data_IF_752775095059
#
_entry.id   IF_752775095059
#
_cell.length_a   1.000
_cell.length_b   1.000
_cell.length_c   1.000
_cell.angle_alpha   90.00
_cell.angle_beta   90.00
_cell.angle_gamma   90.00
#
_symmetry.space_group_name_H-M   'P 1'
#
loop_
_entity.id
_entity.type
_entity.pdbx_description
1 polymer ?
#
# COMPACT_ATOMS: atom_id res chain seq x y z
N UNK A 1 -6.44 -25.28 -101.19
CA UNK A 1 -6.30 -26.03 -99.86
C UNK A 1 -6.61 -25.09 -98.35
N UNK A 2 -7.42 -24.75 -98.13
CA UNK A 2 -8.13 -23.60 -97.16
C UNK A 2 -6.55 -24.60 -96.18
N UNK A 3 -6.04 -23.48 -95.35
CA UNK A 3 -4.87 -23.49 -94.50
C UNK A 3 -6.00 -23.56 -92.78
N UNK A 4 -5.83 -24.88 -92.30
CA UNK A 4 -6.57 -25.17 -91.14
C UNK A 4 -6.12 -24.55 -89.73
N UNK A 5 -6.69 -23.08 -89.25
CA UNK A 5 -5.74 -22.81 -88.44
C UNK A 5 -6.30 -22.95 -86.96
N UNK A 6 -5.21 -23.77 -86.40
CA UNK A 6 -4.90 -24.60 -85.18
C UNK A 6 -5.39 -23.85 -84.05
N UNK A 7 -6.49 -22.91 -84.03
CA UNK A 7 -7.03 -22.68 -82.89
C UNK A 7 -6.54 -23.87 -81.41
N UNK A 8 -5.70 -23.15 -80.41
CA UNK A 8 -5.27 -23.89 -79.59
C UNK A 8 -7.08 -23.74 -78.28
N UNK A 9 -7.92 -24.75 -78.19
CA UNK A 9 -8.93 -24.46 -77.09
C UNK A 9 -8.71 -24.77 -76.02
N UNK A 10 -7.34 -25.17 -75.50
CA UNK A 10 -6.86 -25.38 -74.38
C UNK A 10 -5.55 -24.69 -73.99
N UNK A 11 -5.37 -23.48 -74.60
CA UNK A 11 -4.50 -22.65 -74.18
C UNK A 11 -4.87 -21.20 -73.61
N UNK A 12 -4.68 -20.91 -72.43
CA UNK A 12 -4.79 -19.56 -71.66
C UNK A 12 -4.42 -18.33 -72.72
N UNK A 13 -5.23 -17.38 -73.10
CA UNK A 13 -4.92 -16.40 -73.88
C UNK A 13 -3.53 -15.81 -72.90
N UNK A 14 -2.42 -15.32 -73.75
CA UNK A 14 -1.56 -14.34 -73.55
C UNK A 14 -1.82 -12.97 -72.63
N UNK A 15 -3.13 -12.41 -72.98
CA UNK A 15 -3.87 -11.61 -72.69
C UNK A 15 -5.23 -11.64 -71.33
N UNK A 16 -5.24 -13.07 -71.15
CA UNK A 16 -5.47 -13.27 -69.80
C UNK A 16 -4.52 -13.31 -68.26
N UNK A 17 -3.62 -13.76 -68.56
CA UNK A 17 -1.97 -14.24 -67.85
C UNK A 17 -2.11 -12.87 -67.82
N UNK A 18 -2.08 -11.69 -68.87
CA UNK A 18 -1.15 -10.33 -68.61
C UNK A 18 -2.30 -9.82 -67.76
N UNK A 19 -3.34 -9.89 -67.71
CA UNK A 19 -4.35 -8.92 -66.99
C UNK A 19 -4.77 -9.68 -65.20
N UNK A 20 -4.67 -10.88 -65.48
CA UNK A 20 -4.29 -11.25 -64.36
C UNK A 20 -2.94 -11.22 -63.26
N UNK A 21 -1.93 -11.10 -63.87
CA UNK A 21 -0.63 -9.96 -63.19
C UNK A 21 -1.00 -8.74 -63.13
N UNK A 22 -1.96 -8.43 -63.93
CA UNK A 22 -1.84 -6.56 -63.50
C UNK A 22 -2.67 -6.75 -62.76
N UNK A 23 -4.05 -7.65 -62.11
CA UNK A 23 -5.00 -7.07 -61.12
C UNK A 23 -4.13 -7.88 -59.89
N UNK A 24 -3.72 -8.84 -59.67
CA UNK A 24 -2.24 -9.28 -58.40
C UNK A 24 -1.91 -8.13 -58.17
N UNK A 25 -0.84 -7.32 -58.94
CA UNK A 25 0.03 -6.55 -58.65
C UNK A 25 -0.64 -5.29 -57.80
N UNK A 26 -1.60 -5.21 -58.56
CA UNK A 26 -3.01 -4.00 -57.74
C UNK A 26 -3.32 -4.42 -56.31
N UNK A 27 -3.69 -5.63 -56.35
CA UNK A 27 -4.24 -6.22 -55.12
C UNK A 27 -2.70 -6.28 -53.79
N UNK A 28 -1.80 -7.08 -54.87
CA UNK A 28 -0.65 -6.42 -53.69
C UNK A 28 -0.13 -5.70 -53.15
N UNK A 29 -0.50 -4.00 -53.85
CA UNK A 29 -0.38 -2.71 -53.39
C UNK A 29 -1.16 -2.53 -52.07
N UNK A 30 -2.14 -2.78 -52.58
CA UNK A 30 -3.80 -2.39 -51.02
C UNK A 30 -3.33 -3.36 -50.20
N UNK A 31 -2.74 -4.48 -49.88
CA UNK A 31 -2.55 -5.32 -48.74
C UNK A 31 -1.74 -4.97 -48.15
N UNK A 32 -0.51 -4.25 -48.98
CA UNK A 32 0.67 -3.44 -48.50
C UNK A 32 0.39 -2.14 -47.33
N UNK A 33 -0.52 -1.31 -48.28
CA UNK A 33 -0.81 -0.27 -47.58
C UNK A 33 -1.56 -0.94 -45.65
N UNK A 34 -2.57 -1.73 -46.35
CA UNK A 34 -3.48 -2.49 -44.58
C UNK A 34 -2.72 -2.93 -43.89
N UNK A 35 -1.80 -3.81 -44.46
CA UNK A 35 -0.69 -4.32 -43.53
C UNK A 35 0.13 -3.33 -42.37
N UNK A 36 0.46 -2.28 -43.45
CA UNK A 36 0.98 -0.79 -42.43
C UNK A 36 0.38 -0.42 -41.36
N UNK A 37 -0.82 0.01 -42.08
CA UNK A 37 -1.86 0.56 -41.34
C UNK A 37 -2.20 -0.26 -40.16
N UNK A 38 -2.19 -1.74 -39.87
CA UNK A 38 -2.53 -2.45 -38.69
C UNK A 38 -1.53 -2.38 -37.95
N UNK A 39 -0.34 -2.05 -38.41
CA UNK A 39 1.05 -2.31 -37.93
C UNK A 39 0.83 -1.43 -36.78
N UNK A 40 0.42 -0.11 -37.32
CA UNK A 40 0.68 1.32 -37.05
C UNK A 40 -0.37 1.29 -35.84
N UNK A 41 -1.44 0.68 -36.29
CA UNK A 41 -2.44 0.43 -35.07
C UNK A 41 -2.03 -0.06 -33.94
N UNK A 42 -1.62 -1.53 -34.03
CA UNK A 42 -1.39 -2.52 -33.34
C UNK A 42 -0.54 -1.81 -31.95
N UNK A 43 0.79 -0.90 -32.68
CA UNK A 43 1.84 -0.32 -32.20
C UNK A 43 1.17 0.86 -31.36
N UNK A 44 0.62 1.26 -31.27
CA UNK A 44 -0.72 2.68 -30.68
C UNK A 44 -1.46 1.97 -29.89
N UNK A 45 -1.75 1.03 -29.99
CA UNK A 45 -2.41 0.48 -29.02
C UNK A 45 -1.66 -0.10 -27.88
N UNK A 46 -0.73 -1.05 -28.00
CA UNK A 46 -0.02 -1.53 -27.10
C UNK A 46 0.90 -0.36 -26.36
N UNK A 47 0.83 0.47 -26.68
CA UNK A 47 1.87 2.26 -26.37
C UNK A 47 1.01 2.76 -25.31
N UNK A 48 -0.61 2.65 -25.66
CA UNK A 48 -1.45 3.81 -25.14
C UNK A 48 -1.66 2.33 -23.43
N UNK A 49 -1.81 1.21 -23.85
CA UNK A 49 -1.87 0.07 -22.78
C UNK A 49 -0.38 0.20 -21.89
N UNK A 50 0.46 0.65 -22.07
CA UNK A 50 1.97 0.67 -21.97
C UNK A 50 1.60 2.07 -20.66
N UNK A 51 1.23 3.39 -21.54
CA UNK A 51 1.17 4.73 -20.94
C UNK A 51 0.18 4.17 -19.50
N UNK A 52 -1.01 3.29 -19.80
CA UNK A 52 -1.98 2.87 -18.58
C UNK A 52 -1.06 2.47 -18.02
N UNK A 53 -0.39 1.62 -17.81
CA UNK A 53 0.27 0.59 -17.22
C UNK A 53 1.18 1.88 -16.17
N UNK A 54 2.24 2.41 -16.77
CA UNK A 54 3.21 3.03 -15.87
C UNK A 54 2.21 4.12 -15.35
N UNK A 55 1.23 4.86 -15.85
CA UNK A 55 0.33 5.59 -14.89
C UNK A 55 -0.22 4.83 -13.48
N UNK A 56 -0.28 3.46 -13.80
CA UNK A 56 -1.24 2.50 -12.89
C UNK A 56 0.38 2.29 -11.58
N UNK A 57 1.00 1.96 -12.47
CA UNK A 57 3.08 1.88 -11.63
C UNK A 57 2.83 3.15 -10.87
N UNK A 58 2.97 4.30 -10.77
CA UNK A 58 3.46 5.42 -10.35
C UNK A 58 2.34 5.50 -9.35
N UNK A 59 0.63 5.19 -9.67
CA UNK A 59 -0.63 5.56 -8.43
C UNK A 59 0.04 4.44 -7.64
N UNK A 60 0.06 3.38 -7.71
CA UNK A 60 0.76 2.28 -6.64
C UNK A 60 1.71 2.62 -5.87
N UNK A 61 2.78 3.18 -6.40
CA UNK A 61 4.00 3.77 -5.91
C UNK A 61 3.79 5.27 -4.72
N UNK A 62 2.96 5.98 -4.86
CA UNK A 62 2.49 7.16 -4.22
C UNK A 62 1.25 6.61 -3.62
N UNK A 63 0.70 5.42 -3.82
CA UNK A 63 -0.34 4.41 -2.71
C UNK A 63 0.09 4.04 -1.44
N UNK A 64 1.05 3.51 -1.87
CA UNK A 64 1.30 2.54 -1.11
C UNK A 64 2.23 3.27 0.05
N UNK A 65 2.43 2.72 1.45
CA UNK A 65 2.45 3.01 2.46
C UNK A 65 4.44 2.83 2.59
N UNK A 66 5.15 1.58 2.58
CA UNK A 66 6.94 1.69 2.38
C UNK A 66 7.39 2.12 0.89
N UNK A 67 6.72 2.85 0.12
CA UNK A 67 7.35 3.31 -1.24
C UNK A 67 7.14 4.58 -0.87
N UNK A 68 6.14 5.37 -0.31
CA UNK A 68 5.65 6.78 0.42
C UNK A 68 6.15 6.71 1.03
N UNK A 69 7.19 6.34 2.15
CA UNK A 69 8.15 6.53 3.24
C UNK A 69 9.18 6.29 2.55
N UNK A 70 10.14 5.70 1.86
CA UNK A 70 11.18 5.34 1.14
C UNK A 70 11.43 6.83 0.50
N UNK A 71 10.33 7.50 -0.43
CA UNK A 71 10.26 8.52 -1.21
C UNK A 71 10.68 9.77 -0.32
N UNK A 72 9.91 9.69 1.08
CA UNK A 72 9.92 10.91 1.94
C UNK A 72 11.13 10.90 2.62
N UNK A 73 11.90 9.37 3.00
CA UNK A 73 13.22 9.57 3.35
C UNK A 73 14.29 9.99 2.88
N UNK A 74 14.19 9.16 1.54
CA UNK A 74 15.77 9.45 0.50
C UNK A 74 15.56 10.87 -0.32
N UNK A 75 14.23 11.22 -0.55
CA UNK A 75 14.48 12.87 -0.97
C UNK A 75 14.75 13.90 0.71
N UNK A 76 14.03 13.28 1.73
CA UNK A 76 14.75 14.68 2.64
C UNK A 76 16.44 14.04 2.69
N UNK A 77 16.70 13.22 2.19
CA UNK A 77 18.07 12.84 2.86
C UNK A 77 19.27 13.42 1.74
N UNK A 78 18.55 13.47 0.56
CA UNK A 78 19.34 14.30 -0.80
C UNK A 78 18.85 16.19 -0.42
N UNK A 79 18.46 16.38 0.79
CA UNK A 79 17.83 17.50 0.80
C UNK A 79 16.48 18.46 0.07
N UNK A 80 15.86 17.72 0.12
CA UNK A 80 14.36 18.37 -0.34
C UNK A 80 14.14 19.38 0.43
N UNK A 81 13.69 20.43 0.57
CA UNK A 81 13.26 20.94 1.45
C UNK A 81 11.79 20.60 1.46
N UNK A 82 11.10 20.28 0.88
CA UNK A 82 9.55 19.79 0.87
C UNK A 82 9.57 18.57 2.20
N UNK A 83 10.28 17.87 1.09
CA UNK A 83 11.10 16.08 1.81
C UNK A 83 11.38 16.76 3.59
N UNK A 84 12.03 17.21 3.61
CA UNK A 84 12.88 17.76 5.45
C UNK A 84 11.44 18.67 5.80
N UNK A 85 10.67 19.11 5.44
CA UNK A 85 9.52 19.82 5.88
C UNK A 85 8.36 18.65 6.43
N UNK A 86 8.50 18.43 5.85
CA UNK A 86 7.15 16.73 6.13
C UNK A 86 7.78 15.98 7.10
N UNK A 87 9.06 15.62 7.15
CA UNK A 87 9.59 14.81 8.06
C UNK A 87 9.58 15.19 9.82
N UNK A 88 10.27 16.02 9.54
CA UNK A 88 10.03 17.25 10.55
C UNK A 88 9.37 18.69 10.41
N UNK A 89 7.85 18.62 10.99
CA UNK A 89 7.03 19.35 11.04
C UNK A 89 7.42 20.96 12.23
N UNK A 90 9.04 20.41 13.06
CA UNK A 90 9.26 21.84 13.42
C UNK A 90 10.23 22.38 13.13
N UNK A 91 10.28 21.76 11.63
CA UNK A 91 12.10 22.22 11.35
C UNK A 91 11.25 23.57 10.20
N UNK A 92 12.44 24.80 11.25
CA UNK A 92 12.01 26.08 10.36
C UNK A 92 11.84 26.21 8.55
N UNK A 93 12.32 25.37 8.51
CA UNK A 93 12.43 25.00 6.73
C UNK A 93 11.30 24.72 6.42
N UNK A 94 10.24 24.54 7.30
CA UNK A 94 8.71 24.12 7.13
C UNK A 94 8.22 25.72 6.46
N UNK A 95 8.20 26.88 6.10
CA UNK A 95 8.10 28.06 5.94
C UNK A 95 7.72 28.15 4.54
N UNK A 96 6.10 28.73 3.87
CA UNK A 96 5.65 28.11 2.86
C UNK A 96 6.10 28.90 1.59
N UNK A 97 7.43 29.58 1.71
CA UNK A 97 8.59 30.25 0.56
C UNK A 97 9.35 28.76 0.02
N UNK A 98 9.21 27.64 1.33
CA UNK A 98 10.23 25.95 0.77
C UNK A 98 8.94 25.39 -0.18
N UNK A 99 7.85 25.75 -0.03
CA UNK A 99 6.93 24.15 -0.11
C UNK A 99 6.27 24.44 -1.94
N UNK A 100 7.29 25.29 -2.50
CA UNK A 100 7.17 25.54 -3.96
C UNK A 100 7.04 24.28 -4.64
N UNK A 101 7.03 24.17 -5.86
CA UNK A 101 7.10 22.71 -7.03
C UNK A 101 8.39 22.73 -6.66
N UNK A 102 8.61 20.75 -6.22
CA UNK A 102 9.72 20.80 -6.00
C UNK A 102 9.94 19.02 -6.95
N UNK A 103 11.16 18.78 -7.72
CA UNK A 103 11.38 17.64 -7.90
C UNK A 103 11.39 16.71 -7.06
N UNK A 104 10.81 15.14 -7.37
CA UNK A 104 10.53 14.48 -6.69
C UNK A 104 11.50 12.99 -7.72
N UNK A 105 12.37 12.30 -6.73
CA UNK A 105 12.92 11.14 -7.48
C UNK A 105 11.71 9.76 -6.50
N UNK A 106 11.16 9.21 -7.49
CA UNK A 106 10.03 7.87 -6.69
C UNK A 106 11.18 6.63 -6.50
N UNK A 107 11.13 5.89 -5.42
CA UNK A 107 11.40 4.91 -5.10
C UNK A 107 10.11 3.75 -4.60
N UNK A 108 10.90 2.57 -4.55
CA UNK A 108 9.62 1.30 -4.43
C UNK A 108 9.61 1.42 -2.62
N UNK A 109 9.16 0.54 -2.42
CA UNK A 109 9.36 -0.01 -0.86
C UNK A 109 10.42 -0.58 -0.39
N UNK A 110 11.38 -0.94 -0.69
CA UNK A 110 12.89 -1.89 -0.61
C UNK A 110 13.54 -0.59 -0.67
N UNK A 111 13.29 0.73 -0.77
CA UNK A 111 13.98 1.60 -1.25
C UNK A 111 14.86 1.95 -2.40
N UNK A 112 14.91 1.12 -3.23
CA UNK A 112 15.26 0.96 -4.90
C UNK A 112 14.36 1.91 -5.76
N UNK A 113 15.76 3.14 -6.51
CA UNK A 113 15.04 4.19 -7.09
C UNK A 113 14.09 3.68 -7.94
N UNK A 114 12.82 3.90 -8.25
CA UNK A 114 12.28 3.37 -9.39
C UNK A 114 12.19 4.34 -10.48
N UNK A 115 12.25 5.91 -9.90
CA UNK A 115 12.35 6.83 -11.41
C UNK A 115 13.21 8.14 -10.98
N UNK A 116 13.94 8.32 -11.52
CA UNK A 116 14.55 9.82 -11.47
C UNK A 116 14.19 10.43 -12.57
N UNK A 117 13.33 10.91 -12.92
CA UNK A 117 12.88 12.13 -13.76
C UNK A 117 13.88 12.96 -14.29
N UNK A 118 13.70 14.24 -15.74
CA UNK A 118 14.20 14.97 -15.22
C UNK A 118 14.04 16.25 -14.95
N UNK A 119 14.79 17.51 -14.69
CA UNK A 119 14.78 18.60 -13.78
C UNK A 119 13.40 19.43 -14.19
N UNK A 120 12.82 19.63 -13.24
CA UNK A 120 11.24 20.55 -13.29
C UNK A 120 11.51 21.75 -13.91
N UNK A 121 12.60 22.72 -13.61
CA UNK A 121 12.69 23.73 -14.33
C UNK A 121 13.84 23.77 -15.51
N UNK A 122 13.81 23.95 -16.52
CA UNK A 122 14.46 24.41 -17.76
C UNK A 122 13.88 23.04 -19.15
N UNK A 123 14.46 22.76 -20.29
CA UNK A 123 14.53 21.85 -20.83
C UNK A 123 15.46 20.59 -20.32
N UNK A 124 14.66 19.50 -20.27
CA UNK A 124 15.06 18.10 -20.11
C UNK A 124 16.39 18.02 -20.38
N UNK A 125 17.77 17.59 -19.61
CA UNK A 125 19.47 17.25 -20.31
C UNK A 125 18.67 16.06 -21.05
N UNK A 126 19.85 15.92 -22.22
CA UNK A 126 19.98 14.97 -22.80
C UNK A 126 19.98 13.73 -21.46
N UNK A 127 19.87 12.58 -22.33
CA UNK A 127 20.44 11.46 -21.49
C UNK A 127 19.47 11.05 -19.66
N UNK A 128 18.01 11.39 -19.84
CA UNK A 128 17.63 10.98 -18.69
C UNK A 128 17.28 10.17 -18.58
N UNK A 129 16.25 9.21 -17.28
CA UNK A 129 15.71 8.31 -17.19
C UNK A 129 14.12 8.41 -17.92
N UNK A 130 13.88 7.45 -18.96
CA UNK A 130 12.71 7.54 -19.74
C UNK A 130 11.88 5.78 -19.49
N UNK A 131 11.14 5.73 -20.41
CA UNK A 131 10.93 4.43 -20.86
C UNK A 131 10.58 3.66 -22.55
N UNK A 132 10.54 2.71 -22.68
CA UNK A 132 10.40 2.77 -24.10
C UNK A 132 9.03 2.34 -24.01
N UNK A 133 8.89 1.71 -25.56
CA UNK A 133 7.33 1.83 -25.72
C UNK A 133 6.47 0.64 -25.41
N UNK A 134 7.48 -0.53 -25.08
CA UNK A 134 6.90 -1.02 -23.75
C UNK A 134 7.26 -0.77 -22.41
N UNK A 135 7.55 0.25 -21.60
CA UNK A 135 7.15 0.18 -20.43
C UNK A 135 8.90 -0.15 -19.49
N UNK A 136 9.64 -0.82 -20.31
CA UNK A 136 10.87 -0.82 -19.72
C UNK A 136 11.28 0.62 -19.47
N UNK A 137 12.18 0.55 -18.74
CA UNK A 137 13.16 1.25 -17.93
C UNK A 137 14.16 1.73 -19.20
N UNK A 138 14.82 3.20 -19.48
CA UNK A 138 16.22 3.58 -19.90
C UNK A 138 16.38 4.44 -19.97
N UNK A 139 17.72 4.81 -20.24
CA UNK A 139 18.46 6.17 -19.57
C UNK A 139 18.50 6.92 -20.57
N UNK A 140 17.96 6.70 -21.91
CA UNK A 140 18.64 7.51 -23.04
C UNK A 140 17.18 8.88 -23.60
N UNK A 141 16.51 8.79 -22.89
CA UNK A 141 15.74 9.92 -22.82
C UNK A 141 16.01 11.30 -22.90
N UNK A 142 15.97 11.76 -24.35
CA UNK A 142 16.24 12.90 -24.85
C UNK A 142 14.76 14.01 -24.74
N UNK A 143 14.81 15.19 -23.95
CA UNK A 143 13.76 16.36 -24.07
C UNK A 143 14.45 17.04 -24.73
N UNK A 144 15.24 17.56 -25.47
CA UNK A 144 15.74 18.77 -26.11
C UNK A 144 14.60 18.40 -27.66
N UNK A 145 14.31 19.88 -27.75
CA UNK A 145 13.37 20.38 -28.54
C UNK A 145 13.79 19.78 -30.50
N UNK A 146 14.94 18.67 -30.40
CA UNK A 146 15.42 18.56 -31.52
C UNK A 146 15.77 17.35 -32.41
N UNK A 147 16.10 16.38 -30.87
CA UNK A 147 16.65 14.97 -30.97
C UNK A 147 16.15 13.79 -30.08
N UNK A 148 15.22 13.73 -29.99
CA UNK A 148 13.69 12.54 -29.56
C UNK A 148 14.63 11.53 -29.81
N UNK A 149 14.21 10.32 -29.11
CA UNK A 149 14.72 9.11 -29.56
C UNK A 149 13.84 8.22 -30.00
N UNK A 150 13.46 7.01 -30.33
CA UNK A 150 12.73 5.87 -30.44
C UNK A 150 12.84 4.78 -29.76
N UNK A 151 14.16 4.78 -29.38
CA UNK A 151 14.40 3.47 -28.20
C UNK A 151 14.18 4.13 -26.54
N UNK A 152 13.55 5.25 -26.42
CA UNK A 152 13.50 5.83 -25.00
C UNK A 152 12.63 6.91 -25.42
N UNK A 153 11.17 6.97 -25.89
CA UNK A 153 10.57 8.24 -26.09
C UNK A 153 9.60 8.80 -25.61
N UNK A 154 9.36 7.71 -23.95
CA UNK A 154 8.54 8.46 -23.09
C UNK A 154 9.27 8.67 -22.33
N UNK A 155 8.82 10.05 -21.30
CA UNK A 155 9.24 10.10 -19.60
C UNK A 155 8.29 10.56 -19.35
N UNK A 156 8.61 11.06 -17.59
CA UNK A 156 7.68 11.74 -17.00
C UNK A 156 8.45 12.56 -16.05
N UNK A 157 7.91 14.11 -16.00
CA UNK A 157 8.00 14.99 -14.84
C UNK A 157 7.22 14.41 -13.63
N UNK A 158 8.19 14.54 -12.15
CA UNK A 158 7.34 13.78 -11.15
C UNK A 158 7.88 15.16 -9.83
N UNK A 159 6.91 16.10 -10.14
CA UNK A 159 6.49 17.09 -8.69
C UNK A 159 5.87 16.99 -7.57
N UNK A 160 6.01 17.34 -6.80
CA UNK A 160 5.08 17.62 -4.94
C UNK A 160 4.84 19.13 -5.22
N UNK A 161 4.14 19.72 -4.61
CA UNK A 161 3.73 20.75 -3.64
C UNK A 161 3.09 20.51 -2.86
N UNK A 162 3.43 21.45 -1.31
CA UNK A 162 2.82 21.75 -0.31
C UNK A 162 1.75 22.24 -0.42
N UNK A 163 0.77 21.63 -0.32
CA UNK A 163 -1.32 22.30 -0.27
C UNK A 163 -1.03 22.73 1.40
N UNK A 164 -1.46 24.13 1.56
CA UNK A 164 -1.83 24.99 2.69
C UNK A 164 -2.82 25.58 3.18
N UNK A 165 -3.44 25.99 4.12
CA UNK A 165 -4.58 26.66 4.47
C UNK A 165 -4.24 27.61 4.06
N UNK A 166 -4.97 28.47 3.62
CA UNK A 166 -4.86 29.95 3.11
C UNK A 166 -4.83 30.99 4.31
N UNK A 167 -4.32 31.31 4.76
CA UNK A 167 -3.90 32.43 5.53
C UNK A 167 -2.61 31.94 7.12
N UNK A 168 -1.57 30.85 6.99
CA UNK A 168 -0.92 30.09 7.43
C UNK A 168 0.32 31.10 7.14
N UNK A 169 1.22 31.39 7.80
CA UNK A 169 3.06 31.28 7.47
C UNK A 169 3.93 30.50 7.76
N UNK A 170 3.86 29.61 8.40
CA UNK A 170 4.29 28.12 8.79
C UNK A 170 3.55 27.23 8.61
N UNK A 171 3.36 25.96 7.46
CA UNK A 171 2.70 25.28 6.98
C UNK A 171 3.34 23.69 7.35
N UNK A 172 2.68 24.10 8.95
CA UNK A 172 2.68 22.33 9.60
C UNK A 172 2.28 21.56 9.46
N UNK A 173 2.26 20.48 8.43
CA UNK A 173 1.19 19.19 7.82
C UNK A 173 0.78 19.90 7.09
N UNK A 174 1.21 20.09 5.34
CA UNK A 174 1.08 20.49 3.91
C UNK A 174 0.42 19.17 3.81
N UNK A 175 -0.82 19.75 2.67
CA UNK A 175 -1.31 18.46 1.86
C UNK A 175 -0.59 18.63 0.56
N UNK A 176 -0.12 16.86 0.74
CA UNK A 176 1.05 16.99 -0.49
C UNK A 176 0.26 16.67 -1.99
N UNK A 177 0.54 17.28 -2.99
CA UNK A 177 -0.22 17.14 -4.15
C UNK A 177 1.02 16.36 -5.51
N UNK A 178 1.48 14.97 -5.38
CA UNK A 178 2.14 14.76 -6.12
C UNK A 178 1.34 14.93 -7.93
N UNK A 179 2.11 15.75 -8.60
CA UNK A 179 1.94 15.02 -10.26
C UNK A 179 2.65 14.83 -10.83
N UNK A 180 2.66 13.69 -11.63
CA UNK A 180 3.14 12.66 -12.30
C UNK A 180 2.65 13.39 -14.11
N UNK A 181 3.88 14.22 -15.04
CA UNK A 181 3.62 14.68 -16.15
C UNK A 181 4.17 13.66 -17.23
N UNK A 182 3.53 13.26 -17.97
CA UNK A 182 3.60 12.53 -19.10
C UNK A 182 4.61 13.77 -19.95
N UNK A 183 6.08 13.30 -20.43
CA UNK A 183 6.98 13.64 -21.71
C UNK A 183 7.04 12.45 -22.58
N UNK A 184 6.85 12.94 -23.96
CA UNK A 184 6.59 12.10 -25.23
C UNK A 184 7.78 13.04 -26.39
N UNK A 185 8.37 12.43 -26.05
CA UNK A 185 9.45 12.86 -27.02
C UNK A 185 10.14 12.33 -28.57
N UNK A 186 9.19 11.26 -29.51
CA UNK A 186 10.21 10.32 -29.98
C UNK A 186 10.94 10.98 -31.49
N UNK A 187 12.05 10.37 -32.13
CA UNK A 187 12.02 11.03 -33.03
C UNK A 187 11.92 11.80 -34.03
N UNK A 188 12.20 12.11 -35.29
CA UNK A 188 11.46 12.99 -36.21
C UNK A 188 10.78 12.04 -36.48
N UNK A 189 12.02 11.21 -37.41
CA UNK A 189 11.05 9.95 -38.06
C UNK A 189 10.76 8.56 -37.56
N UNK A 190 10.02 8.76 -36.50
CA UNK A 190 9.14 7.94 -35.68
C UNK A 190 7.83 7.65 -36.51
N UNK A 191 7.21 6.31 -36.88
CA UNK A 191 6.03 6.17 -37.17
C UNK A 191 4.82 6.59 -36.43
N UNK A 192 5.02 7.48 -35.06
CA UNK A 192 4.35 8.11 -34.73
C UNK A 192 5.22 8.91 -33.57
N UNK A 193 4.28 10.54 -34.11
CA UNK A 193 5.24 11.42 -34.11
C UNK A 193 4.35 12.39 -32.82
N UNK A 194 2.89 12.02 -33.00
CA UNK A 194 2.64 13.02 -31.80
C UNK A 194 1.03 11.95 -30.99
N UNK A 195 0.52 12.72 -29.78
CA UNK A 195 -0.48 11.97 -29.19
C UNK A 195 -1.51 12.75 -29.00
N UNK A 196 -2.73 12.70 -29.22
CA UNK A 196 -3.55 13.67 -29.26
C UNK A 196 -3.76 13.54 -27.48
N UNK A 197 -2.79 13.81 -26.59
CA UNK A 197 -3.19 14.06 -25.36
C UNK A 197 -4.28 15.24 -25.05
N UNK A 198 -5.31 15.47 -24.41
CA UNK A 198 -6.32 15.63 -24.14
C UNK A 198 -5.84 17.21 -23.43
N UNK A 199 -5.77 18.09 -24.21
CA UNK A 199 -5.43 19.15 -23.82
C UNK A 199 -4.18 19.56 -25.16
N UNK A 200 -4.56 20.46 -26.14
CA UNK A 200 -3.58 20.77 -26.69
C UNK A 200 -3.14 22.46 -26.68
N UNK A 201 -2.82 23.13 -25.58
CA UNK A 201 -2.20 23.99 -25.31
C UNK A 201 -0.52 23.92 -25.16
N UNK A 202 -0.07 23.45 -26.05
CA UNK A 202 1.51 24.26 -26.73
C UNK A 202 2.94 22.26 -27.11
N UNK A 203 2.00 22.13 -27.56
CA UNK A 203 3.42 20.75 -27.71
C UNK A 203 3.52 20.21 -29.29
N UNK A 204 3.85 21.78 -30.14
CA UNK A 204 4.77 21.32 -31.19
C UNK A 204 5.99 20.53 -30.64
N UNK A 205 6.66 20.24 -31.97
CA UNK A 205 8.27 19.56 -31.86
C UNK A 205 9.38 21.16 -31.60
N UNK A 206 8.54 21.99 -30.87
CA UNK A 206 9.68 23.37 -31.48
C UNK A 206 8.94 24.14 -29.65
N UNK A 207 8.16 23.74 -29.08
CA UNK A 207 7.91 24.54 -27.78
C UNK A 207 9.09 24.66 -26.74
N UNK A 208 9.59 25.45 -26.49
CA UNK A 208 10.55 26.12 -25.93
C UNK A 208 9.92 26.75 -24.63
N UNK A 209 8.54 26.91 -24.61
CA UNK A 209 8.04 27.18 -23.46
C UNK A 209 7.37 26.17 -22.75
N UNK A 210 8.29 25.58 -22.17
CA UNK A 210 7.58 24.52 -20.55
C UNK A 210 7.18 25.53 -19.74
N UNK A 211 5.85 25.88 -19.97
CA UNK A 211 5.12 27.09 -18.78
C UNK A 211 5.11 25.89 -17.75
N UNK A 212 5.18 27.26 -16.79
CA UNK A 212 4.70 26.31 -15.68
C UNK A 212 3.84 25.84 -15.03
N UNK A 213 2.94 25.21 -15.53
CA UNK A 213 2.09 24.26 -15.52
C UNK A 213 1.33 23.59 -14.50
N UNK A 214 1.78 24.38 -13.27
CA UNK A 214 1.15 24.04 -11.94
C UNK A 214 -0.65 24.08 -12.19
N UNK A 215 -0.85 24.47 -13.12
CA UNK A 215 -1.90 24.97 -12.82
C UNK A 215 -3.11 23.42 -14.01
N UNK A 216 -4.16 22.78 -12.60
CA UNK A 216 -4.59 21.40 -12.84
C UNK A 216 -5.65 21.53 -13.77
N UNK A 217 -6.21 22.55 -14.35
CA UNK A 217 -6.85 22.96 -15.78
C UNK A 217 -6.41 21.79 -16.91
N UNK A 218 -4.93 21.65 -16.43
CA UNK A 218 -4.09 21.13 -17.83
C UNK A 218 -3.53 19.95 -17.95
N UNK A 219 -4.49 19.17 -16.95
CA UNK A 219 -4.17 17.49 -16.80
C UNK A 219 -4.08 17.04 -17.96
N UNK A 220 -3.17 16.22 -18.58
CA UNK A 220 -3.58 15.80 -20.03
C UNK A 220 -3.94 14.18 -18.93
N UNK A 221 -4.93 13.59 -20.22
CA UNK A 221 -5.36 12.02 -19.95
C UNK A 221 -4.58 10.91 -18.96
N UNK A 222 -3.21 10.93 -19.21
CA UNK A 222 -2.16 9.94 -18.78
C UNK A 222 -1.32 10.67 -17.49
N UNK A 223 -2.22 11.81 -17.15
CA UNK A 223 -1.02 12.72 -15.95
C UNK A 223 -1.72 11.97 -14.71
N UNK A 224 -0.90 11.79 -13.75
CA UNK A 224 -1.20 11.63 -12.52
C UNK A 224 -1.13 12.39 -11.45
N UNK A 225 -2.00 12.80 -10.92
CA UNK A 225 -2.47 14.10 -9.97
C UNK A 225 -3.08 13.12 -8.45
N UNK A 226 -2.26 12.92 -7.21
CA UNK A 226 -2.39 12.18 -6.07
C UNK A 226 -2.18 13.09 -5.04
N UNK A 227 -3.44 13.33 -3.87
CA UNK A 227 -3.44 14.29 -3.13
C UNK A 227 -2.83 13.09 -1.73
N UNK A 228 -1.73 13.70 -1.00
CA UNK A 228 -1.49 12.55 0.15
C UNK A 228 -1.46 13.44 1.31
N UNK A 229 -1.86 13.35 2.27
CA UNK A 229 -1.53 14.27 3.72
C UNK A 229 0.16 14.08 3.64
N UNK A 230 0.69 14.99 4.06
CA UNK A 230 2.32 14.78 4.36
C UNK A 230 2.29 13.64 5.75
N UNK A 231 0.61 13.72 6.19
CA UNK A 231 0.51 13.19 7.69
C UNK A 231 -0.25 11.89 7.44
N UNK A 232 -0.03 11.41 6.35
CA UNK A 232 -0.27 10.04 5.30
C UNK A 232 0.49 9.04 5.98
N UNK A 233 1.32 8.97 7.68
CA UNK A 233 1.76 8.22 8.24
C UNK A 233 0.65 7.95 9.34
N UNK A 234 -0.74 7.71 9.72
CA UNK A 234 -1.08 7.11 10.66
C UNK A 234 0.27 6.40 11.55
N UNK A 235 0.25 6.96 12.66
CA UNK A 235 1.29 6.83 13.58
C UNK A 235 0.33 5.69 14.41
N UNK A 236 1.06 4.52 13.62
CA UNK A 236 0.40 3.10 14.29
C UNK A 236 1.09 2.55 14.66
N UNK A 237 0.62 1.32 15.56
CA UNK A 237 1.02 0.30 16.03
C UNK A 237 0.27 -0.79 15.96
N UNK A 238 1.17 -1.80 15.73
CA UNK A 238 0.45 -3.83 16.14
C UNK A 238 0.91 -4.18 16.67
N UNK A 239 0.80 -4.53 18.13
CA UNK A 239 0.93 -5.90 19.29
C UNK A 239 0.54 -7.30 18.57
N UNK A 240 0.88 -8.48 18.72
CA UNK A 240 0.35 -9.68 18.90
C UNK A 240 0.80 -10.41 19.94
N UNK A 241 -0.24 -11.19 20.87
CA UNK A 241 0.00 -12.07 21.54
C UNK A 241 0.13 -13.48 20.79
N UNK A 242 1.11 -14.26 20.98
CA UNK A 242 1.61 -15.43 20.27
C UNK A 242 1.46 -16.70 21.10
N UNK A 243 1.23 -18.21 21.00
CA UNK A 243 1.81 -19.12 21.87
C UNK A 243 3.20 -19.23 21.61
N UNK A 244 3.48 -19.44 22.52
CA UNK A 244 5.08 -19.76 22.64
C UNK A 244 5.42 -21.47 22.99
N UNK A 245 5.26 -22.43 21.77
CA UNK A 245 5.52 -23.96 22.64
C UNK A 245 6.51 -23.86 22.83
N UNK A 246 6.86 -24.44 24.29
CA UNK A 246 8.49 -24.14 24.93
C UNK A 246 8.94 -25.97 24.41
N UNK A 247 9.62 -25.24 23.45
CA UNK A 247 10.70 -26.34 22.74
C UNK A 247 11.03 -27.62 23.26
N UNK A 248 10.44 -28.53 22.67
CA UNK A 248 10.45 -29.88 23.52
C UNK A 248 9.65 -30.37 23.97
N UNK A 249 8.49 -29.52 24.28
CA UNK A 249 7.21 -29.95 25.16
C UNK A 249 6.21 -30.67 24.23
N UNK A 250 5.99 -31.69 24.41
CA UNK A 250 4.33 -32.40 24.19
C UNK A 250 3.23 -31.75 24.95
N UNK A 251 3.49 -31.31 26.44
CA UNK A 251 2.28 -31.17 26.93
C UNK A 251 2.45 -29.28 26.63
N UNK A 252 0.94 -29.02 26.45
CA UNK A 252 0.23 -27.89 25.82
C UNK A 252 0.07 -26.58 27.36
N UNK A 253 1.20 -26.33 27.98
CA UNK A 253 0.81 -25.21 28.45
C UNK A 253 0.46 -24.20 27.50
N UNK A 254 -0.47 -23.56 27.08
CA UNK A 254 -0.69 -22.14 26.96
C UNK A 254 -0.78 -20.84 27.94
N UNK A 255 -0.70 -19.91 27.68
CA UNK A 255 -0.01 -18.66 28.29
C UNK A 255 -0.94 -18.80 29.69
N UNK A 256 -0.66 -18.72 30.85
CA UNK A 256 -1.23 -19.20 32.26
C UNK A 256 -2.41 -18.42 32.72
N UNK A 257 -3.42 -18.67 32.19
CA UNK A 257 -4.52 -18.03 32.71
C UNK A 257 -5.40 -19.80 33.11
N UNK A 258 -5.04 -20.01 33.69
CA UNK A 258 -6.13 -21.47 34.52
C UNK A 258 -7.55 -21.09 34.19
N UNK A 259 -8.29 -22.42 34.54
CA UNK A 259 -9.52 -22.53 34.17
C UNK A 259 -10.39 -21.27 35.03
N UNK A 260 -11.39 -20.63 34.07
CA UNK A 260 -12.66 -20.12 34.64
C UNK A 260 -13.09 -21.23 35.58
N UNK A 261 -12.32 -21.33 36.70
CA UNK A 261 -12.29 -22.91 37.59
C UNK A 261 -13.46 -21.54 38.76
N UNK A 262 -14.56 -21.95 38.72
CA UNK A 262 -15.42 -22.10 39.80
C UNK A 262 -15.78 -20.72 40.76
N UNK A 263 -16.69 -20.37 40.44
CA UNK A 263 -17.29 -18.96 41.18
C UNK A 263 -16.21 -17.96 42.11
N UNK A 264 -16.70 -17.07 41.24
CA UNK A 264 -16.64 -15.67 41.78
C UNK A 264 -17.45 -14.62 41.16
N UNK A 265 -18.94 -14.89 41.72
CA UNK A 265 -20.11 -13.89 41.34
C UNK A 265 -19.41 -12.17 40.81
N UNK A 266 -19.38 -12.34 39.71
CA UNK A 266 -20.24 -10.54 38.92
C UNK A 266 -18.94 -9.39 39.24
N UNK A 267 -17.34 -10.12 39.68
CA UNK A 267 -16.38 -8.68 39.09
C UNK A 267 -15.27 -9.25 38.51
N UNK A 268 -14.75 -8.18 37.54
CA UNK A 268 -13.70 -8.46 37.31
C UNK A 268 -12.19 -8.44 37.98
N UNK A 269 -12.41 -9.37 38.85
CA UNK A 269 -11.46 -9.61 39.68
C UNK A 269 -10.29 -10.56 39.77
N UNK A 270 -10.47 -11.52 39.09
CA UNK A 270 -9.66 -12.74 38.44
C UNK A 270 -9.54 -12.75 37.31
N UNK A 271 -7.83 -12.35 37.16
CA UNK A 271 -7.42 -11.74 35.93
C UNK A 271 -6.68 -13.09 35.50
N UNK A 272 -6.77 -13.22 33.89
CA UNK A 272 -5.97 -13.54 32.87
C UNK A 272 -5.54 -12.43 31.95
N UNK A 273 -4.59 -11.65 33.41
CA UNK A 273 -3.72 -11.20 33.15
C UNK A 273 -2.64 -11.45 32.94
N UNK A 274 -1.76 -11.52 31.76
CA UNK A 274 -0.62 -11.86 30.87
C UNK A 274 0.67 -11.72 31.66
N UNK A 275 0.41 -11.43 33.35
CA UNK A 275 1.37 -10.70 33.69
C UNK A 275 1.57 -11.37 35.15
N UNK A 276 0.84 -12.24 35.34
CA UNK A 276 1.67 -13.07 36.98
C UNK A 276 1.82 -14.08 36.56
N UNK A 277 3.02 -14.63 37.00
CA UNK A 277 4.25 -15.65 37.51
C UNK A 277 3.62 -16.31 39.01
N UNK A 278 2.45 -15.85 39.13
CA UNK A 278 1.94 -16.12 40.56
C UNK A 278 0.33 -17.07 40.59
N UNK A 279 0.27 -17.89 40.67
CA UNK A 279 -1.34 -18.81 41.03
C UNK A 279 -1.14 -19.90 40.88
N UNK A 280 -0.91 -20.40 39.81
CA UNK A 280 -0.73 -22.11 39.55
C UNK A 280 0.51 -22.55 38.87
N UNK A 281 1.35 -23.12 40.08
CA UNK A 281 2.10 -23.78 40.02
C UNK A 281 3.09 -24.68 38.82
N UNK A 282 3.17 -23.72 37.18
CA UNK A 282 4.57 -24.06 36.58
C UNK A 282 5.37 -22.99 36.22
N UNK A 283 6.20 -23.42 37.51
CA UNK A 283 7.74 -22.51 37.29
C UNK A 283 8.20 -23.61 36.02
N UNK A 284 8.37 -22.60 35.41
CA UNK A 284 9.67 -23.04 33.63
C UNK A 284 9.03 -22.18 32.65
N UNK A 285 7.92 -22.00 32.31
CA UNK A 285 7.35 -21.56 31.07
C UNK A 285 7.59 -19.74 31.22
N UNK A 286 8.01 -19.65 30.77
CA UNK A 286 8.23 -17.83 30.69
C UNK A 286 6.18 -17.50 30.15
N UNK A 287 5.32 -16.71 30.56
CA UNK A 287 4.12 -16.03 29.94
C UNK A 287 4.69 -15.73 28.48
N UNK A 288 4.01 -16.37 27.54
CA UNK A 288 4.19 -15.23 25.99
C UNK A 288 4.40 -14.21 25.57
N UNK A 289 5.24 -12.91 26.15
CA UNK A 289 5.06 -11.64 25.90
C UNK A 289 4.13 -11.19 25.18
N UNK A 290 3.13 -10.22 24.88
CA UNK A 290 2.77 -9.35 23.79
C UNK A 290 4.08 -8.93 23.26
N UNK A 291 4.40 -9.01 21.78
CA UNK A 291 5.21 -8.58 21.16
C UNK A 291 5.10 -7.41 19.97
N UNK A 292 5.57 -6.46 20.07
CA UNK A 292 5.27 -5.26 18.63
C UNK A 292 5.88 -6.25 17.45
N UNK A 293 4.65 -6.25 16.53
CA UNK A 293 4.49 -6.71 15.07
C UNK A 293 4.89 -5.22 14.31
N UNK A 294 4.38 -4.18 14.46
CA UNK A 294 4.61 -3.34 13.52
C UNK A 294 4.92 -2.14 14.48
N UNK A 295 5.39 -1.24 14.73
CA UNK A 295 5.60 -0.16 15.49
C UNK A 295 7.06 0.91 15.33
N UNK A 296 6.85 1.63 13.47
CA UNK A 296 7.76 2.14 13.10
C UNK A 296 7.85 3.88 14.01
N UNK A 297 7.09 4.28 14.64
CA UNK A 297 7.15 5.66 15.10
C UNK A 297 7.66 5.55 16.99
N UNK A 298 7.77 4.25 17.54
CA UNK A 298 8.21 3.88 18.93
C UNK A 298 7.02 4.45 19.80
N UNK A 299 5.62 3.84 19.12
CA UNK A 299 4.41 4.55 20.01
C UNK A 299 4.10 3.67 21.30
N UNK A 300 4.09 2.35 21.28
CA UNK A 300 3.66 1.59 22.04
C UNK A 300 5.43 1.23 23.14
N UNK A 301 5.29 0.45 24.06
CA UNK A 301 6.49 -0.39 24.77
C UNK A 301 5.61 -1.52 25.32
N UNK A 302 5.89 -2.97 25.28
CA UNK A 302 6.07 -4.13 26.37
C UNK A 302 6.56 -4.73 27.08
N UNK A 303 6.43 -4.10 28.54
CA UNK A 303 7.02 -4.85 29.40
C UNK A 303 7.18 -5.92 29.56
N UNK A 304 7.98 -7.09 29.20
CA UNK A 304 7.49 -8.45 28.38
C UNK A 304 7.26 -9.27 30.25
N UNK A 305 7.95 -8.77 31.24
CA UNK A 305 7.66 -9.49 32.56
C UNK A 305 6.43 -9.02 32.77
N UNK A 306 5.56 -8.10 32.88
CA UNK A 306 4.08 -7.70 33.55
C UNK A 306 3.45 -7.73 32.66
N UNK A 307 3.97 -8.15 31.10
CA UNK A 307 2.91 -7.90 30.24
C UNK A 307 1.63 -6.46 30.04
N UNK A 308 2.53 -5.08 31.18
CA UNK A 308 2.14 -3.91 30.28
C UNK A 308 2.47 -3.32 29.10
N UNK A 309 1.17 -2.55 28.16
CA UNK A 309 1.24 -2.02 27.55
C UNK A 309 1.39 -0.61 27.40
N UNK A 310 2.50 -0.14 27.51
CA UNK A 310 2.97 1.34 27.60
C UNK A 310 2.44 2.44 26.07
N UNK A 311 1.68 3.05 26.04
CA UNK A 311 1.45 4.09 24.87
C UNK A 311 1.92 5.18 25.51
N UNK A 312 2.47 5.65 24.54
CA UNK A 312 2.89 7.33 24.17
C UNK A 312 1.28 8.31 24.61
N UNK A 313 1.53 9.76 24.71
CA UNK A 313 0.48 10.31 25.10
C UNK A 313 0.06 10.52 23.19
N UNK A 314 -1.63 11.03 22.93
CA UNK A 314 -1.85 10.61 21.68
C UNK A 314 -3.80 10.45 21.82
N UNK A 315 -4.44 10.46 21.24
CA UNK A 315 -5.66 10.04 20.32
C UNK A 315 -5.78 8.67 19.55
N UNK A 316 -6.04 8.12 19.61
CA UNK A 316 -5.51 6.21 19.21
C UNK A 316 -7.38 5.61 18.85
N UNK A 317 -7.43 5.46 17.47
CA UNK A 317 -8.07 4.46 16.91
C UNK A 317 -7.75 3.32 17.02
N UNK A 318 -8.27 2.52 18.13
CA UNK A 318 -7.78 1.20 18.32
C UNK A 318 -8.91 0.06 17.87
N UNK A 319 -8.48 -1.11 17.41
CA UNK A 319 -8.77 -2.55 17.19
C UNK A 319 -8.50 -3.39 17.85
N UNK A 320 -8.98 -4.47 18.66
CA UNK A 320 -8.55 -5.43 19.59
C UNK A 320 -9.25 -6.32 19.31
N UNK A 321 -8.61 -7.82 18.85
CA UNK A 321 -9.21 -9.13 18.30
C UNK A 321 -8.60 -9.85 19.58
N UNK A 322 -9.11 -10.93 20.44
CA UNK A 322 -8.79 -11.99 21.21
C UNK A 322 -9.44 -13.02 20.85
N UNK A 323 -8.96 -14.63 20.63
CA UNK A 323 -9.53 -16.10 20.24
C UNK A 323 -9.42 -16.80 21.39
N UNK A 324 -10.28 -17.18 22.19
CA UNK A 324 -10.52 -17.97 23.10
C UNK A 324 -11.29 -19.08 22.81
N UNK A 325 -11.52 -20.58 23.73
CA UNK A 325 -12.95 -20.98 23.69
C UNK A 325 -13.46 -21.12 25.43
N UNK A 326 -14.90 -20.86 24.92
CA UNK A 326 -15.63 -20.44 26.17
C UNK A 326 -17.20 -21.51 25.68
N UNK A 327 -17.81 -21.34 26.79
CA UNK A 327 -18.91 -21.99 26.91
C UNK A 327 -19.95 -20.36 27.11
N UNK A 328 -20.69 -19.93 26.62
CA UNK A 328 -21.56 -18.85 26.04
C UNK A 328 -21.16 -17.70 26.16
N UNK A 329 -20.84 -16.58 27.03
CA UNK A 329 -20.10 -15.31 26.21
C UNK A 329 -18.42 -15.65 26.70
N UNK A 330 -17.88 -15.03 25.67
CA UNK A 330 -16.61 -14.32 25.82
C UNK A 330 -16.19 -12.86 25.80
N UNK A 331 -15.60 -12.07 26.30
CA UNK A 331 -15.44 -11.12 26.74
C UNK A 331 -14.26 -10.48 26.69
N UNK A 332 -13.65 -9.18 26.26
CA UNK A 332 -12.59 -8.83 26.35
C UNK A 332 -12.76 -7.09 26.30
N UNK A 333 -11.52 -6.74 27.36
CA UNK A 333 -11.59 -4.89 26.99
C UNK A 333 -10.25 -4.82 27.44
N UNK A 334 -10.15 -3.31 27.48
CA UNK A 334 -8.40 -2.04 27.49
C UNK A 334 -8.65 -1.91 28.85
N UNK A 335 -8.41 -2.54 30.04
CA UNK A 335 -7.86 -1.43 30.87
C UNK A 335 -6.66 -0.55 31.18
N UNK A 336 -7.13 0.49 31.64
CA UNK A 336 -5.83 1.79 32.00
C UNK A 336 -5.18 1.48 33.29
N UNK A 337 -4.11 0.51 33.22
CA UNK A 337 -3.43 0.91 34.76
C UNK A 337 -3.65 1.99 35.35
N UNK A 338 -2.81 2.96 35.05
CA UNK A 338 -2.18 4.53 35.11
C UNK A 338 -4.21 5.08 35.80
N UNK A 339 -4.78 4.61 35.20
CA UNK A 339 -5.94 6.12 35.63
C UNK A 339 -6.91 4.94 36.96
N UNK A 340 -6.60 3.55 36.72
CA UNK A 340 -7.46 2.50 37.74
C UNK A 340 -8.79 2.28 36.83
N UNK A 341 -9.06 2.13 35.97
CA UNK A 341 -10.66 2.35 34.74
C UNK A 341 -10.52 1.30 33.68
N UNK A 342 -11.63 1.09 33.44
CA UNK A 342 -12.07 0.61 31.70
C UNK A 342 -11.87 1.63 30.69
N UNK A 343 -11.48 1.66 29.53
CA UNK A 343 -11.57 2.15 28.62
C UNK A 343 -13.12 2.56 28.09
N UNK A 344 -13.52 3.79 27.86
CA UNK A 344 -14.79 3.43 27.15
C UNK A 344 -14.99 2.87 25.81
N UNK A 345 -15.88 2.00 25.62
CA UNK A 345 -16.14 1.63 24.43
C UNK A 345 -14.79 0.41 24.13
N UNK A 346 -14.59 -0.29 24.93
CA UNK A 346 -13.08 -1.25 24.50
C UNK A 346 -13.84 -2.27 24.82
N UNK A 347 -15.13 -2.80 25.75
CA UNK A 347 -15.66 -3.68 25.94
C UNK A 347 -15.89 -4.18 24.98
N UNK A 348 -15.71 -5.45 24.11
CA UNK A 348 -16.03 -6.69 23.36
C UNK A 348 -16.85 -8.26 23.42
N UNK A 349 -17.59 -8.37 23.05
CA UNK A 349 -18.24 -9.52 23.28
C UNK A 349 -18.36 -10.77 22.00
N UNK A 350 -18.54 -11.94 22.33
CA UNK A 350 -19.13 -13.07 21.29
C UNK A 350 -19.46 -14.24 22.20
N UNK A 351 -20.48 -14.31 21.43
CA UNK A 351 -21.39 -16.04 22.17
C UNK A 351 -20.66 -17.27 21.38
N UNK A 352 -20.45 -18.22 22.54
CA UNK A 352 -20.11 -19.36 21.93
C UNK A 352 -22.06 -19.95 22.27
N UNK A 353 -21.91 -21.07 21.46
CA UNK A 353 -23.02 -22.13 21.63
C UNK A 353 -22.69 -23.04 23.03
N UNK A 354 -23.82 -22.25 23.73
CA UNK A 354 -23.94 -23.24 25.44
C UNK A 354 -23.31 -24.34 25.97
N UNK A 355 -23.83 -25.81 24.42
CA UNK A 355 -23.53 -26.90 24.95
C UNK A 355 -22.41 -27.77 24.11
N UNK A 356 -21.58 -26.92 23.61
CA UNK A 356 -20.01 -27.25 23.36
C UNK A 356 -18.95 -26.42 23.54
N UNK A 357 -17.68 -26.72 23.97
CA UNK A 357 -16.74 -25.72 23.57
C UNK A 357 -16.44 -25.87 21.89
N UNK A 358 -16.38 -24.18 21.97
CA UNK A 358 -16.47 -23.73 20.30
C UNK A 358 -15.41 -22.07 20.87
N UNK A 359 -14.83 -22.29 19.79
CA UNK A 359 -13.59 -21.20 19.47
C UNK A 359 -14.90 -19.99 19.37
N UNK A 360 -14.73 -18.68 20.12
CA UNK A 360 -15.36 -17.65 20.52
C UNK A 360 -14.07 -16.48 19.76
N UNK A 361 -14.43 -15.66 19.04
CA UNK A 361 -13.78 -14.34 18.65
C UNK A 361 -14.38 -13.21 19.13
N UNK A 362 -14.00 -12.17 19.68
CA UNK A 362 -14.16 -11.24 20.49
C UNK A 362 -13.59 -9.77 19.72
N UNK A 363 -14.19 -8.91 19.48
CA UNK A 363 -13.25 -8.09 18.97
C UNK A 363 -13.67 -6.13 19.55
N UNK A 364 -13.14 -5.76 19.69
CA UNK A 364 -13.66 -4.37 19.80
C UNK A 364 -13.02 -2.95 19.30
N UNK A 365 -13.69 -2.25 19.02
CA UNK A 365 -12.46 -0.88 18.34
C UNK A 365 -12.57 0.49 19.52
N UNK A 366 -12.17 0.50 20.44
CA UNK A 366 -12.09 1.55 21.33
C UNK A 366 -11.45 2.61 20.61
N UNK A 367 -11.65 4.06 21.28
CA UNK A 367 -10.99 5.28 21.29
C UNK A 367 -10.17 5.39 22.17
N UNK A 368 -9.00 5.66 22.58
CA UNK A 368 -8.33 6.03 23.63
C UNK A 368 -7.25 6.98 23.43
N UNK A 369 -7.68 8.21 24.73
CA UNK A 369 -7.45 9.22 24.46
C UNK A 369 -6.51 9.37 25.44
N UNK A 370 -5.17 9.69 25.45
CA UNK A 370 -4.19 9.54 26.45
C UNK A 370 -3.44 10.89 26.51
N UNK A 371 -3.05 11.93 27.44
CA UNK A 371 -2.95 13.01 27.64
C UNK A 371 -1.39 12.95 28.43
N UNK A 372 -0.60 11.90 28.46
CA UNK A 372 0.79 11.49 28.98
C UNK A 372 1.02 10.11 28.79
N UNK A 373 1.99 9.44 28.73
CA UNK A 373 2.31 7.61 28.28
C UNK A 373 1.31 7.23 29.53
N UNK A 374 1.15 6.34 28.96
CA UNK A 374 -0.44 5.28 30.25
C UNK A 374 -0.24 4.10 29.95
N UNK A 375 -0.09 3.20 30.80
CA UNK A 375 0.47 2.02 30.66
C UNK A 375 -1.26 1.02 30.97
N UNK A 376 -1.37 0.20 30.15
CA UNK A 376 -2.53 -0.72 29.66
C UNK A 376 -2.66 -2.44 30.36
N UNK A 377 -3.47 -3.12 30.24
CA UNK A 377 -3.69 -4.23 29.77
C UNK A 377 -4.64 -4.87 29.75
N UNK A 378 -4.61 -5.87 28.64
CA UNK A 378 -5.51 -6.55 27.35
C UNK A 378 -6.05 -7.32 28.65
N UNK A 379 -7.57 -7.64 29.04
CA UNK A 379 -8.21 -8.26 30.26
C UNK A 379 -9.56 -9.12 28.68
N UNK A 380 -9.27 -10.41 29.73
CA UNK A 380 -10.05 -11.64 29.10
C UNK A 380 -11.59 -11.97 30.38
N UNK A 381 -12.29 -12.02 29.95
CA UNK A 381 -13.49 -12.85 30.80
C UNK A 381 -14.26 -13.89 29.69
N UNK A 382 -14.54 -14.97 30.44
CA UNK A 382 -15.37 -15.77 30.11
C UNK A 382 -16.76 -16.12 31.09
N UNK A 383 -17.77 -16.02 30.26
CA UNK A 383 -18.96 -16.25 31.28
C UNK A 383 -19.17 -17.52 32.34
N UNK A 384 -20.03 -17.69 33.37
CA UNK A 384 -19.62 -19.00 33.64
C UNK A 384 -21.10 -19.67 33.16
N UNK A 385 -21.05 -21.10 32.58
CA UNK A 385 -22.41 -21.72 31.99
C UNK A 385 -23.59 -21.72 33.50
N UNK A 386 -24.65 -20.77 33.08
CA UNK A 386 -26.18 -20.75 33.99
C UNK A 386 -26.76 -21.82 33.55
N UNK A 387 -26.52 -23.30 33.75
CA UNK A 387 -27.54 -24.24 33.60
C UNK A 387 -26.78 -25.54 34.27
N UNK A 388 -27.72 -26.46 34.64
CA UNK A 388 -26.72 -27.78 35.07
C UNK A 388 -26.60 -28.96 33.73
N UNK A 389 -25.56 -28.30 33.89
CA UNK A 389 -24.20 -28.83 32.51
C UNK A 389 -23.58 -30.14 33.68
N UNK A 390 -23.83 -31.35 33.35
CA UNK A 390 -23.65 -32.62 33.65
C UNK A 390 -21.99 -32.54 33.14
N UNK A 391 -21.25 -31.99 33.56
CA UNK A 391 -20.22 -32.05 33.44
C UNK A 391 -18.83 -32.82 34.74
N UNK A 392 -18.34 -33.90 34.33
CA UNK A 392 -17.45 -34.28 35.36
C UNK A 392 -16.50 -33.35 36.04
N UNK A 393 -16.58 -33.91 37.31
CA UNK A 393 -16.11 -32.79 38.43
C UNK A 393 -14.89 -32.79 38.48
N UNK A 394 -13.80 -32.87 37.17
CA UNK A 394 -12.75 -33.06 36.72
C UNK A 394 -12.17 -31.96 35.77
N UNK A 395 -13.09 -31.26 35.05
CA UNK A 395 -12.71 -30.58 33.71
C UNK A 395 -12.15 -28.68 34.60
N UNK A 396 -10.81 -28.87 34.23
CA UNK A 396 -10.21 -27.69 33.84
C UNK A 396 -10.48 -27.11 32.93
N UNK A 397 -11.05 -25.75 32.76
CA UNK A 397 -11.38 -25.09 31.95
C UNK A 397 -9.89 -24.29 31.59
N UNK A 398 -9.71 -23.65 30.22
CA UNK A 398 -8.39 -22.85 30.11
C UNK A 398 -8.84 -21.81 29.10
N UNK A 399 -7.90 -20.70 29.28
CA UNK A 399 -7.66 -20.12 28.32
C UNK A 399 -6.76 -20.54 27.05
N UNK A 400 -7.13 -21.18 26.34
CA UNK A 400 -6.34 -22.49 24.88
C UNK A 400 -7.27 -22.76 24.01
N UNK A 401 -6.72 -22.54 23.05
CA UNK A 401 -6.54 -23.84 21.54
C UNK A 401 -6.37 -24.99 22.18
N UNK A 402 -7.58 -26.16 22.15
CA UNK A 402 -7.52 -27.64 22.13
C UNK A 402 -6.55 -28.21 21.14
N UNK A 403 -5.52 -29.17 21.49
CA UNK A 403 -5.01 -29.35 20.73
C UNK A 403 -4.69 -30.36 19.58
N UNK A 404 -5.54 -29.72 18.98
CA UNK A 404 -6.35 -30.34 17.47
C UNK A 404 -5.11 -29.75 16.47
N UNK A 405 -4.08 -30.97 15.92
CA UNK A 405 -3.35 -30.67 15.33
C UNK A 405 -3.13 -29.68 13.91
N UNK A 406 -3.42 -28.26 14.52
CA UNK A 406 -3.25 -27.24 13.74
C UNK A 406 -2.42 -26.64 13.21
N UNK A 407 -1.55 -26.71 11.91
CA UNK A 407 -0.59 -26.25 11.77
C UNK A 407 -0.58 -24.54 11.16
N UNK A 408 -1.22 -24.05 12.10
CA UNK A 408 -1.56 -22.37 11.49
C UNK A 408 -0.87 -21.36 12.98
N UNK A 409 0.13 -20.49 12.67
CA UNK A 409 0.72 -19.65 13.31
C UNK A 409 -0.67 -18.89 14.74
N UNK A 410 0.17 -19.54 15.51
CA UNK A 410 -0.76 -19.26 17.29
C UNK A 410 -1.41 -18.12 17.60
N UNK A 411 -1.92 -17.02 16.57
CA UNK A 411 -1.81 -15.53 17.30
C UNK A 411 -3.39 -15.56 18.38
N UNK A 412 -3.07 -15.34 19.54
CA UNK A 412 -4.19 -15.37 20.38
C UNK A 412 -4.78 -14.38 20.11
N UNK A 413 -4.19 -13.27 20.24
CA UNK A 413 -5.23 -11.77 20.67
C UNK A 413 -3.92 -10.68 19.37
N UNK A 414 -4.41 -9.70 19.10
CA UNK A 414 -4.19 -8.69 18.65
C UNK A 414 -4.62 -7.53 19.17
N UNK A 415 -3.89 -6.65 19.20
CA UNK A 415 -4.42 -5.00 19.51
C UNK A 415 -3.24 -4.06 18.68
N UNK A 416 -4.12 -3.28 17.30
CA UNK A 416 -3.48 -2.30 16.38
C UNK A 416 -4.37 -1.05 16.83
N UNK A 417 -3.49 0.13 16.52
CA UNK A 417 -3.76 1.24 17.00
C UNK A 417 -3.54 2.26 15.78
N UNK A 418 -4.51 3.01 15.44
CA UNK A 418 -3.78 4.44 14.91
C UNK A 418 -4.05 5.67 15.02
N UNK A 419 -3.18 6.16 15.59
CA UNK A 419 -3.45 7.81 16.06
C UNK A 419 -3.97 8.78 15.09
N UNK A 420 -5.27 9.65 15.89
CA UNK A 420 -5.84 10.15 15.37
C UNK A 420 -5.58 11.67 15.68
N UNK A 421 -5.15 12.67 14.57
CA UNK A 421 -5.29 14.05 14.70
C UNK A 421 -6.09 14.16 15.77
#
# INVERSE_FOLDING_TARGET
MPLKRILNQKGMSLIEVLVAVGLMAIVALGMTEVVTSMNKDQNNQTRIATLRELKTRFQMLFSDQNSWNQILNQNATAGNPLAVCIKNPTDANCAIANLGISKVVVYDGSGGSFFNGPAFAGAPGANTNGFNDKGAPCATFDGGATSGRDDCPISYKVVWEGVCPSAATICKAPLIKVTVRLLFNPSPNAKITSFSIGDTSGGGAGATSWTNDADPSKTGKYDVVIKRSAFATNKAFSLVLFRQAAAGSTAVDGPGGGPCATVLSGTWTNRGNTTTSGGYGYAGVGNPPWTEDQDPYDLVSVDASSGLITIKAGTYSCRMTAVAWAVDTFNIQLYNNTAGAVVGGSTGSSNAVGTSHVQATATSNPVVSISGASGFYFQQQCANPTGPHILASDVKYNMGIPVMAYDQRNIMATFSCTQTD
#
